data_IF_991479203404
#
_entry.id   IF_991479203404
#
_cell.length_a   1.000
_cell.length_b   1.000
_cell.length_c   1.000
_cell.angle_alpha   90.00
_cell.angle_beta   90.00
_cell.angle_gamma   90.00
#
_symmetry.space_group_name_H-M   'P 1'
#
loop_
_entity.id
_entity.type
_entity.pdbx_description
1 polymer ?
#
# COMPACT_ATOMS: atom_id res chain seq x y z
N UNK A 1 -12.14 10.73 1.68
CA UNK A 1 -11.31 11.99 2.09
C UNK A 1 -10.03 10.90 2.21
N UNK A 2 -9.00 11.11 1.79
CA UNK A 2 -7.74 11.18 1.08
C UNK A 2 -7.25 11.77 2.92
N UNK A 3 -6.04 10.38 3.19
CA UNK A 3 -5.20 10.44 4.32
C UNK A 3 -4.34 10.47 4.46
N UNK A 4 -3.54 10.90 4.95
CA UNK A 4 -1.85 12.15 5.08
C UNK A 4 -0.44 11.21 5.23
N UNK A 5 -0.12 11.62 3.61
CA UNK A 5 1.33 11.05 3.74
C UNK A 5 2.26 12.50 4.02
N UNK A 6 2.83 12.60 5.37
CA UNK A 6 3.76 13.34 5.75
C UNK A 6 5.24 12.67 5.88
N UNK A 7 6.19 11.88 5.36
CA UNK A 7 7.25 11.59 6.03
C UNK A 7 7.88 12.58 6.51
N UNK A 8 8.31 12.95 7.66
CA UNK A 8 8.83 14.07 8.05
C UNK A 8 9.57 12.84 9.55
N UNK A 9 11.16 12.48 8.42
CA UNK A 9 12.04 12.24 9.49
C UNK A 9 12.58 13.74 10.13
N UNK A 10 12.26 14.01 11.20
CA UNK A 10 12.45 14.84 12.22
C UNK A 10 12.75 14.58 13.34
N UNK A 11 14.07 14.04 13.67
CA UNK A 11 14.66 14.27 15.15
C UNK A 11 14.04 13.41 15.96
N UNK A 12 12.65 13.36 16.36
CA UNK A 12 12.29 12.95 17.20
C UNK A 12 11.78 11.23 17.80
N UNK A 13 12.02 10.68 18.88
CA UNK A 13 12.41 9.65 18.83
C UNK A 13 10.94 8.74 18.88
N UNK A 14 9.83 9.29 19.26
CA UNK A 14 8.63 9.07 18.81
C UNK A 14 7.95 9.25 17.59
N UNK A 15 7.39 8.09 16.76
CA UNK A 15 6.46 7.96 15.59
C UNK A 15 5.74 8.96 15.64
N UNK A 16 5.56 9.80 14.24
CA UNK A 16 4.02 10.89 14.53
C UNK A 16 2.82 9.48 14.45
N UNK A 17 1.76 9.74 15.06
CA UNK A 17 0.29 9.26 14.87
C UNK A 17 -0.28 8.54 13.87
N UNK A 18 -0.33 9.59 12.84
CA UNK A 18 -0.46 9.57 11.67
C UNK A 18 0.47 8.72 11.15
N UNK A 19 1.56 8.52 11.34
CA UNK A 19 2.93 7.00 10.39
C UNK A 19 2.62 5.76 11.34
N UNK A 20 1.59 5.51 12.10
CA UNK A 20 1.53 3.99 12.62
C UNK A 20 0.65 3.51 12.03
N UNK A 21 0.66 2.53 11.49
CA UNK A 21 0.04 1.12 11.04
C UNK A 21 -0.13 -0.43 12.02
N UNK A 22 -1.35 -0.89 12.01
CA UNK A 22 -1.36 -2.07 12.60
C UNK A 22 -1.26 -3.09 11.07
N UNK A 23 -0.51 -4.20 11.36
CA UNK A 23 -0.37 -5.35 10.54
C UNK A 23 -1.44 -6.16 11.11
N UNK A 24 -2.43 -6.69 10.42
CA UNK A 24 -3.61 -7.93 10.65
C UNK A 24 -3.53 -9.08 9.93
N UNK A 25 -3.28 -10.05 10.36
CA UNK A 25 -3.32 -11.59 9.68
C UNK A 25 -4.30 -11.96 10.49
N UNK A 26 -4.40 -13.61 10.07
CA UNK A 26 -5.17 -15.06 10.40
C UNK A 26 -4.95 -15.38 11.60
N UNK A 27 -3.18 -15.72 11.22
CA UNK A 27 -2.51 -16.38 12.14
C UNK A 27 -1.94 -15.93 13.64
N UNK A 28 -0.62 -16.66 14.05
CA UNK A 28 -0.33 -16.14 15.16
C UNK A 28 1.28 -15.21 14.69
N UNK A 29 1.89 -15.23 13.44
CA UNK A 29 2.78 -14.44 13.15
C UNK A 29 2.30 -14.18 11.81
N UNK A 30 2.98 -12.90 11.05
CA UNK A 30 2.51 -12.73 9.72
C UNK A 30 3.73 -13.34 8.68
N UNK A 31 3.52 -14.28 8.15
CA UNK A 31 4.28 -14.99 7.31
C UNK A 31 4.13 -14.37 5.34
N UNK A 32 4.87 -14.63 5.26
CA UNK A 32 5.04 -14.34 3.27
C UNK A 32 4.06 -15.57 2.68
N UNK A 33 3.82 -15.79 3.23
CA UNK A 33 2.50 -17.29 2.51
C UNK A 33 1.52 -16.76 3.23
N UNK A 34 1.09 -15.42 3.31
CA UNK A 34 0.31 -14.70 3.90
C UNK A 34 -0.72 -14.53 2.81
N UNK A 35 -1.65 -14.27 2.40
CA UNK A 35 -1.60 -14.06 0.90
C UNK A 35 -3.04 -13.20 1.11
N UNK A 36 -3.50 -12.83 2.40
CA UNK A 36 -4.63 -11.85 2.62
C UNK A 36 -4.46 -10.89 4.34
N UNK A 37 -3.11 -10.00 4.01
CA UNK A 37 -2.51 -8.79 5.07
C UNK A 37 -3.47 -7.53 4.97
N UNK A 38 -3.66 -6.88 5.81
CA UNK A 38 -4.25 -5.89 6.04
C UNK A 38 -3.64 -4.90 7.06
N UNK A 39 -3.66 -3.70 6.37
CA UNK A 39 -2.59 -2.63 7.15
C UNK A 39 -4.01 -1.36 7.62
N UNK A 40 -3.69 -1.62 9.41
CA UNK A 40 -4.84 -0.92 9.46
C UNK A 40 -4.25 0.52 10.21
N UNK A 41 -4.65 1.83 9.69
CA UNK A 41 -4.26 3.16 9.90
C UNK A 41 -4.69 3.37 11.42
N UNK A 42 -3.45 3.52 12.33
CA UNK A 42 -3.89 3.95 13.94
C UNK A 42 -4.91 4.38 14.41
N UNK A 43 -4.48 5.45 14.17
CA UNK A 43 -5.62 6.77 14.44
C UNK A 43 -6.70 6.86 13.65
N UNK A 44 -6.97 6.58 12.72
CA UNK A 44 -8.17 6.56 11.81
C UNK A 44 -9.26 5.13 11.68
N UNK A 45 -8.30 4.00 12.03
CA UNK A 45 -9.14 2.80 12.09
C UNK A 45 -9.56 2.21 10.82
N UNK A 46 -8.84 2.61 10.15
CA UNK A 46 -9.11 2.10 8.04
C UNK A 46 -8.14 1.50 7.64
N UNK A 47 -8.62 1.07 6.55
CA UNK A 47 -7.46 -0.02 6.27
C UNK A 47 -6.93 0.24 4.65
N UNK A 48 -5.60 0.36 5.18
CA UNK A 48 -5.35 0.63 3.65
C UNK A 48 -5.27 -0.37 2.53
N UNK A 49 -5.77 0.34 1.04
CA UNK A 49 -5.88 -0.26 0.08
C UNK A 49 -6.29 0.84 -0.95
N UNK A 50 -7.10 -0.56 -2.08
CA UNK A 50 -7.57 -0.01 -3.88
C UNK A 50 -9.49 0.05 -3.74
N UNK A 51 -9.58 1.09 -4.37
CA UNK A 51 -11.31 1.31 -4.54
C UNK A 51 -11.63 1.23 -5.75
N UNK A 52 -12.92 -0.06 -5.95
CA UNK A 52 -13.32 -0.39 -7.26
C UNK A 52 -14.63 0.69 -7.67
N UNK A 53 -14.74 1.39 -8.87
CA UNK A 53 -15.36 2.60 -9.19
C UNK A 53 -16.86 1.63 -9.93
N UNK A 54 -18.26 0.86 -9.78
CA UNK A 54 -18.59 0.77 -10.59
C UNK A 54 -19.19 1.56 -11.55
N UNK A 55 -19.38 2.80 -11.10
CA UNK A 55 -20.11 3.66 -12.23
C UNK A 55 -18.94 4.39 -12.85
N UNK A 56 -17.58 4.76 -12.72
CA UNK A 56 -16.57 4.91 -13.31
C UNK A 56 -16.56 3.62 -14.79
N UNK A 57 -16.65 3.07 -15.73
CA UNK A 57 -16.57 1.90 -16.71
C UNK A 57 -16.02 0.58 -15.69
N UNK A 58 -16.12 0.43 -14.28
CA UNK A 58 -15.91 -0.38 -14.19
C UNK A 58 -14.22 -0.89 -13.82
N UNK A 59 -13.74 0.26 -13.62
CA UNK A 59 -12.46 0.74 -13.14
C UNK A 59 -12.23 1.08 -11.65
N UNK A 60 -10.81 0.92 -11.39
CA UNK A 60 -10.30 1.16 -10.01
C UNK A 60 -10.30 2.66 -10.17
N UNK A 61 -10.09 3.58 -9.19
CA UNK A 61 -9.62 5.41 -9.19
C UNK A 61 -8.41 5.40 -9.49
N UNK A 62 -8.36 6.77 -9.85
CA UNK A 62 -7.16 7.37 -10.45
C UNK A 62 -6.39 7.80 -9.48
N UNK A 63 -5.28 7.98 -9.27
CA UNK A 63 -4.71 8.86 -8.52
C UNK A 63 -4.23 10.21 -9.11
N UNK A 64 -4.19 10.92 -7.97
CA UNK A 64 -3.99 12.70 -8.24
C UNK A 64 -3.09 12.93 -9.52
N UNK A 65 -2.17 12.20 -9.52
CA UNK A 65 -0.65 13.41 -10.39
C UNK A 65 -0.51 12.57 -11.32
N UNK A 66 -0.72 10.94 -11.32
CA UNK A 66 -0.24 10.10 -12.11
C UNK A 66 -0.96 9.55 -12.77
N UNK A 67 -2.20 9.25 -12.67
CA UNK A 67 -3.67 8.36 -13.41
C UNK A 67 -3.17 6.64 -13.18
N UNK A 68 -2.49 6.34 -12.11
CA UNK A 68 -1.96 5.05 -11.44
C UNK A 68 -2.97 4.78 -10.67
N UNK A 69 -3.12 3.35 -9.66
CA UNK A 69 -4.34 3.28 -9.27
C UNK A 69 -4.01 3.58 -7.99
N UNK A 70 -5.06 4.69 -7.37
CA UNK A 70 -5.37 5.24 -6.63
C UNK A 70 -5.63 4.17 -5.17
N UNK A 71 -4.32 4.68 -4.02
CA UNK A 71 -4.75 4.21 -2.65
C UNK A 71 -5.30 4.91 -1.57
N UNK A 72 -6.11 4.29 -1.24
CA UNK A 72 -6.62 4.97 0.20
C UNK A 72 -7.07 4.67 1.55
N UNK A 73 -7.14 5.37 2.34
CA UNK A 73 -7.71 4.19 3.58
C UNK A 73 -9.19 4.49 3.77
N UNK A 74 -9.80 3.14 3.26
CA UNK A 74 -11.83 2.99 3.62
C UNK A 74 -12.02 1.04 3.78
N UNK A 75 -12.88 1.59 4.58
CA UNK A 75 -13.43 -0.11 5.51
C UNK A 75 -14.99 -0.30 4.33
N UNK A 76 -14.93 0.38 3.48
CA UNK A 76 -16.88 0.43 2.61
C UNK A 76 -16.74 -0.11 1.10
N UNK A 77 -17.26 -0.32 0.82
CA UNK A 77 -18.13 -0.56 -0.95
C UNK A 77 -16.90 -1.77 -0.87
N UNK A 78 -17.05 -1.77 -2.97
CA UNK A 78 -16.03 -2.14 -3.47
C UNK A 78 -14.52 -2.09 -3.05
N UNK A 79 -13.88 -2.22 -1.95
CA UNK A 79 -12.69 -1.61 -1.41
C UNK A 79 -11.93 -3.04 -1.04
N UNK A 80 -10.80 -3.28 -1.50
CA UNK A 80 -9.89 -4.54 -1.41
C UNK A 80 -8.86 -3.53 -1.00
N UNK A 81 -8.52 -4.17 0.71
CA UNK A 81 -7.27 -3.64 1.36
C UNK A 81 -6.74 -5.62 1.40
N UNK A 82 -6.63 -6.19 0.86
CA UNK A 82 -5.42 -7.58 0.98
C UNK A 82 -4.26 -7.54 0.67
N UNK A 83 -3.56 -7.38 1.08
CA UNK A 83 -2.36 -7.04 0.69
C UNK A 83 -1.68 -8.30 0.51
N UNK A 84 -0.61 -9.09 0.01
CA UNK A 84 0.74 -10.01 -0.19
C UNK A 84 1.86 -9.05 0.33
N UNK A 85 2.50 -9.60 1.04
CA UNK A 85 4.10 -9.30 1.05
C UNK A 85 4.61 -10.09 -0.04
N UNK A 86 5.39 -9.31 -0.97
CA UNK A 86 6.60 -10.47 -1.45
C UNK A 86 7.95 -9.88 -1.22
N UNK A 87 8.32 -11.05 -0.61
CA UNK A 87 9.99 -11.05 -0.21
C UNK A 87 11.41 -11.06 -1.29
N UNK A 88 12.23 -10.30 -1.45
CA UNK A 88 13.06 -10.17 -2.45
C UNK A 88 13.90 -11.68 -1.85
N UNK A 89 14.43 -12.41 -2.68
CA UNK A 89 14.91 -13.49 -2.63
C UNK A 89 16.68 -13.69 -1.42
N UNK A 90 16.01 -13.51 -0.38
CA UNK A 90 17.34 -13.40 0.37
C UNK A 90 17.70 -14.85 1.18
N UNK A 91 18.95 -15.68 0.57
CA UNK A 91 19.08 -16.90 1.17
C UNK A 91 19.37 -16.68 2.83
N UNK A 92 18.68 -16.96 3.57
CA UNK A 92 18.57 -17.11 5.11
C UNK A 92 16.90 -16.77 5.93
N UNK A 93 15.64 -17.30 4.55
CA UNK A 93 14.46 -17.76 5.42
C UNK A 93 13.80 -18.20 6.60
N UNK A 94 13.38 -17.87 7.55
CA UNK A 94 12.92 -18.82 8.31
C UNK A 94 11.33 -18.67 8.45
N UNK A 95 10.61 -18.21 7.38
CA UNK A 95 8.93 -17.88 7.31
C UNK A 95 8.60 -16.81 7.34
N UNK A 96 9.01 -15.89 8.83
CA UNK A 96 8.28 -15.03 9.42
C UNK A 96 9.04 -13.24 8.61
N UNK A 97 8.24 -12.15 8.86
CA UNK A 97 8.27 -10.42 8.72
C UNK A 97 8.85 -10.47 10.31
N UNK A 98 10.07 -10.03 9.44
CA UNK A 98 10.96 -9.52 10.69
C UNK A 98 11.10 -7.93 10.06
N UNK A 99 12.01 -7.02 11.65
CA UNK A 99 12.08 -5.92 11.71
C UNK A 99 13.29 -5.19 10.84
N UNK A 100 13.43 -4.42 9.65
CA UNK A 100 14.54 -4.39 8.54
C UNK A 100 14.19 -5.28 7.40
N UNK A 101 13.38 -6.32 7.21
CA UNK A 101 13.23 -7.22 5.80
C UNK A 101 12.77 -5.92 5.13
N UNK A 102 13.39 -5.96 3.83
CA UNK A 102 12.78 -5.17 2.55
C UNK A 102 12.05 -6.28 1.86
N UNK A 103 10.34 -5.58 2.19
CA UNK A 103 9.19 -6.19 1.51
C UNK A 103 8.94 -4.86 0.51
N UNK A 104 8.05 -5.87 -0.09
CA UNK A 104 7.41 -5.21 -1.71
C UNK A 104 5.91 -5.68 -1.66
N UNK A 105 4.57 -4.80 -0.80
CA UNK A 105 3.57 -4.71 -0.95
C UNK A 105 2.33 -5.09 -2.55
N UNK A 106 2.15 -6.30 -2.25
CA UNK A 106 1.39 -6.45 -3.79
C UNK A 106 -0.40 -6.57 -3.51
N UNK A 107 -1.26 -5.73 -4.43
CA UNK A 107 -2.52 -6.32 -4.63
C UNK A 107 -2.61 -6.30 -5.55
N UNK A 108 -4.04 -7.78 -5.74
CA UNK A 108 -4.59 -7.89 -6.99
C UNK A 108 -6.13 -6.97 -7.26
N UNK A 109 -6.14 -6.64 -8.51
CA UNK A 109 -7.68 -6.22 -8.89
C UNK A 109 -8.31 -7.48 -8.68
N UNK A 110 -9.39 -7.52 -8.14
CA UNK A 110 -10.61 -8.75 -8.03
C UNK A 110 -11.43 -8.18 -8.84
N UNK A 111 -12.03 -6.90 -9.05
CA UNK A 111 -13.10 -6.63 -10.14
C UNK A 111 -12.60 -6.47 -11.35
N UNK A 112 -11.14 -6.28 -11.81
CA UNK A 112 -10.85 -5.90 -13.31
C UNK A 112 -10.74 -7.20 -14.15
N UNK A 113 -10.99 -6.99 -15.17
CA UNK A 113 -10.96 -8.54 -15.94
C UNK A 113 -9.43 -8.79 -16.22
N UNK A 114 -9.07 -10.16 -16.00
CA UNK A 114 -7.58 -10.46 -15.64
C UNK A 114 -6.91 -10.40 -14.91
N UNK A 115 -7.85 -9.94 -13.44
CA UNK A 115 -7.30 -9.63 -12.31
C UNK A 115 -5.82 -9.34 -11.95
N UNK A 116 -5.16 -8.10 -12.37
CA UNK A 116 -3.82 -7.94 -12.70
C UNK A 116 -3.01 -7.19 -11.07
N UNK A 117 -2.15 -7.65 -10.68
CA UNK A 117 -1.32 -7.99 -9.83
C UNK A 117 -0.86 -6.88 -9.80
N UNK A 118 -1.07 -5.00 -8.89
CA UNK A 118 0.19 -4.02 -8.39
C UNK A 118 0.79 -4.01 -7.41
N UNK A 119 1.95 -3.09 -7.36
CA UNK A 119 2.60 -2.47 -6.26
C UNK A 119 2.47 -1.57 -5.42
N UNK A 120 2.72 -1.35 -4.34
CA UNK A 120 2.63 -0.31 -3.70
C UNK A 120 3.92 0.47 -4.17
N UNK A 121 3.80 1.81 -4.47
CA UNK A 121 4.81 2.60 -5.17
C UNK A 121 4.37 3.75 -4.10
N UNK A 122 5.43 4.83 -4.18
CA UNK A 122 5.88 5.98 -4.27
C UNK A 122 6.91 6.57 -4.79
N UNK A 123 6.82 7.89 -5.25
CA UNK A 123 7.87 8.59 -6.08
C UNK A 123 7.86 10.04 -5.99
N UNK A 124 8.48 10.73 -6.12
CA UNK A 124 8.57 12.40 -6.56
C UNK A 124 7.78 13.25 -6.90
N UNK A 125 6.79 12.44 -7.82
CA UNK A 125 5.39 13.47 -7.85
C UNK A 125 4.45 13.70 -6.51
N UNK A 126 4.02 14.82 -6.66
CA UNK A 126 3.16 15.42 -5.40
C UNK A 126 1.95 15.57 -5.96
N UNK A 127 0.95 16.29 -4.75
CA UNK A 127 -0.42 16.66 -5.28
C UNK A 127 -0.80 17.85 -3.72
N UNK A 128 -1.40 18.57 -4.02
CA UNK A 128 -1.66 19.13 -3.03
C UNK A 128 -3.34 19.77 -2.71
N UNK A 129 -3.50 19.43 -1.31
CA UNK A 129 -4.73 20.08 -0.95
C UNK A 129 -4.67 20.76 0.42
N UNK A 130 -6.10 21.29 -0.12
CA UNK A 130 -5.55 22.77 0.76
C UNK A 130 -4.70 23.55 1.24
N UNK A 131 -3.67 23.62 -0.05
CA UNK A 131 -2.20 24.39 0.03
C UNK A 131 -1.33 23.39 1.20
N UNK A 132 -1.50 21.93 1.37
CA UNK A 132 -0.97 21.21 1.70
C UNK A 132 0.19 20.75 0.89
N UNK A 133 1.21 20.12 0.55
CA UNK A 133 1.69 19.32 -0.67
C UNK A 133 1.96 18.19 -0.03
N UNK A 134 1.61 17.13 -0.73
CA UNK A 134 1.81 15.67 -0.37
C UNK A 134 2.70 14.70 -1.11
N UNK A 135 3.32 13.66 -0.94
CA UNK A 135 3.79 12.91 -1.86
C UNK A 135 2.87 11.96 -2.07
N UNK A 136 3.15 11.30 -3.43
CA UNK A 136 1.79 10.80 -4.52
C UNK A 136 2.45 8.94 -4.11
N UNK A 137 1.46 7.98 -3.63
CA UNK A 137 1.41 6.95 -3.36
C UNK A 137 0.56 6.53 -4.00
N UNK A 138 0.80 4.82 -4.96
CA UNK A 138 0.09 4.36 -6.02
C UNK A 138 0.24 3.36 -6.02
N UNK A 139 -0.73 2.53 -6.78
CA UNK A 139 -0.49 1.36 -7.26
C UNK A 139 -0.57 0.98 -8.70
N UNK A 140 0.74 0.71 -9.62
CA UNK A 140 1.19 0.29 -10.73
C UNK A 140 1.81 -1.37 -10.86
N UNK A 141 2.16 -1.60 -11.63
CA UNK A 141 2.83 -2.81 -11.89
C UNK A 141 4.09 -2.88 -12.83
N UNK A 142 3.94 -1.49 -13.23
CA UNK A 142 5.60 -0.89 -14.67
C UNK A 142 6.79 -1.08 -13.70
N UNK A 143 7.64 -1.88 -14.75
CA UNK A 143 8.88 -2.02 -14.23
C UNK A 143 9.63 -0.80 -13.81
N UNK A 144 10.13 -0.58 -12.47
CA UNK A 144 11.22 0.16 -12.36
C UNK A 144 12.99 -0.09 -12.78
N UNK A 145 13.54 0.83 -12.97
CA UNK A 145 14.98 0.23 -13.24
C UNK A 145 15.63 0.41 -12.48
N UNK A 146 16.57 -0.14 -12.18
CA UNK A 146 17.58 -0.55 -11.22
C UNK A 146 17.66 -1.25 -9.90
N UNK A 147 16.90 -0.73 -8.77
CA UNK A 147 16.61 -0.38 -8.04
C UNK A 147 15.51 -1.61 -6.98
N UNK A 148 14.53 -1.80 -7.91
CA UNK A 148 13.46 -3.01 -7.79
C UNK A 148 14.34 -4.48 -7.59
N UNK A 149 14.74 -4.52 -6.17
CA UNK A 149 15.20 -6.10 -6.22
C UNK A 149 13.89 -7.46 -6.66
N UNK A 150 14.28 -7.82 -7.40
CA UNK A 150 13.19 -9.15 -8.85
C UNK A 150 12.83 -10.02 -7.18
N UNK A 151 11.88 -9.96 -6.93
CA UNK A 151 11.09 -10.76 -5.98
C UNK A 151 10.84 -12.16 -7.04
#
# INVERSE_FOLDING_TARGET
MLYNWRSETIGSSEPIPNSLWKIEFGDELATYTDNAIKLQHVKSEKLLGILYSYYDRGDYYKSPSTNHTEVSCNNDGYFNGDWKFNHSKLENYNGYLKSNDIINLSIKKTYFRGNPVEFLRSHDMQFTIENNTFQEVVCHNERLGGNDEVS
#
